data_IF_868987977073
#
_entry.id   IF_868987977073
#
_cell.length_a   1.000
_cell.length_b   1.000
_cell.length_c   1.000
_cell.angle_alpha   90.00
_cell.angle_beta   90.00
_cell.angle_gamma   90.00
#
_symmetry.space_group_name_H-M   'P 1'
#
loop_
_entity.id
_entity.type
_entity.pdbx_description
1 polymer ?
#
# COMPACT_ATOMS: atom_id res chain seq x y z
N UNK A 1 70.78 -78.23 3.64
CA UNK A 1 69.10 -78.53 4.79
C UNK A 1 68.28 -76.87 4.66
N UNK A 2 67.31 -77.25 3.93
CA UNK A 2 66.57 -76.42 3.68
C UNK A 2 65.21 -75.66 4.40
N UNK A 3 65.33 -75.04 4.86
CA UNK A 3 63.48 -74.72 5.50
C UNK A 3 62.97 -74.04 4.50
N UNK A 4 62.00 -74.11 4.06
CA UNK A 4 60.97 -73.16 3.96
C UNK A 4 60.35 -72.55 4.36
N UNK A 5 59.64 -71.23 4.14
CA UNK A 5 58.92 -70.39 4.77
C UNK A 5 57.57 -70.10 4.28
N UNK A 6 56.63 -70.19 4.50
CA UNK A 6 55.06 -69.91 4.38
C UNK A 6 54.46 -68.66 4.19
N UNK A 7 54.64 -67.68 3.63
CA UNK A 7 54.37 -66.31 3.74
C UNK A 7 52.26 -66.48 4.66
N UNK A 8 52.05 -65.85 5.76
CA UNK A 8 50.61 -65.94 6.02
C UNK A 8 50.29 -64.42 5.08
N UNK A 9 49.23 -64.89 4.49
CA UNK A 9 48.09 -63.86 3.63
C UNK A 9 47.23 -63.02 4.58
N UNK A 10 47.72 -62.12 4.77
CA UNK A 10 46.70 -61.06 5.54
C UNK A 10 45.39 -60.19 4.96
N UNK A 11 44.06 -61.18 5.16
CA UNK A 11 42.99 -60.48 4.41
C UNK A 11 42.62 -58.95 5.65
N UNK A 12 42.87 -57.71 3.98
CA UNK A 12 42.52 -56.93 4.79
C UNK A 12 40.97 -56.74 4.94
N UNK A 13 40.17 -56.00 5.61
CA UNK A 13 38.92 -55.70 5.63
C UNK A 13 38.33 -55.00 5.12
N UNK A 14 38.30 -54.10 3.95
CA UNK A 14 37.74 -52.63 3.62
C UNK A 14 36.56 -52.54 4.15
N UNK A 15 36.92 -51.77 5.17
CA UNK A 15 35.72 -50.93 5.57
C UNK A 15 34.80 -50.36 4.71
N UNK A 16 33.79 -50.05 4.58
CA UNK A 16 32.81 -48.95 3.37
C UNK A 16 32.29 -48.40 4.73
N UNK A 17 33.07 -46.85 4.38
CA UNK A 17 32.66 -45.88 5.37
C UNK A 17 31.26 -45.32 4.44
N UNK A 18 30.05 -45.96 4.62
CA UNK A 18 28.56 -45.39 4.52
C UNK A 18 29.11 -43.75 5.31
N UNK A 19 29.04 -42.88 4.23
CA UNK A 19 28.65 -41.11 4.55
C UNK A 19 27.03 -40.97 4.59
N UNK A 20 26.55 -40.90 5.51
CA UNK A 20 25.14 -40.80 5.93
C UNK A 20 25.54 -39.07 5.32
N UNK A 21 24.90 -38.90 4.38
CA UNK A 21 24.57 -37.79 4.17
C UNK A 21 23.39 -37.31 5.10
N UNK A 22 23.21 -36.47 6.43
CA UNK A 22 22.78 -35.89 6.40
C UNK A 22 21.92 -34.95 5.72
N UNK A 23 21.17 -35.26 5.48
CA UNK A 23 20.00 -33.88 4.06
C UNK A 23 19.50 -33.25 5.55
N UNK A 24 19.80 -32.17 5.62
CA UNK A 24 19.36 -30.81 6.51
C UNK A 24 18.20 -30.58 5.62
N UNK A 25 17.21 -31.34 5.97
CA UNK A 25 15.75 -30.07 5.47
C UNK A 25 15.97 -29.36 6.50
N UNK A 26 16.56 -27.98 6.00
CA UNK A 26 16.46 -26.79 6.14
C UNK A 26 14.96 -26.64 5.00
N UNK A 27 13.58 -26.77 6.71
CA UNK A 27 12.66 -26.21 5.97
C UNK A 27 12.12 -24.65 6.06
N UNK A 28 13.12 -23.80 5.17
CA UNK A 28 13.01 -22.49 4.93
C UNK A 28 11.34 -22.81 4.05
N UNK A 29 10.50 -21.77 4.29
CA UNK A 29 9.32 -21.83 3.17
C UNK A 29 9.56 -21.38 1.94
N UNK A 30 9.84 -22.70 1.46
CA UNK A 30 9.82 -22.81 -0.14
C UNK A 30 8.98 -22.17 -1.14
N UNK A 31 8.46 -20.59 -0.64
CA UNK A 31 7.99 -20.23 -1.70
C UNK A 31 8.03 -20.37 -3.00
N UNK A 32 6.80 -20.70 -3.49
CA UNK A 32 7.20 -21.87 -4.92
C UNK A 32 8.21 -20.66 -6.04
N UNK A 33 8.25 -20.99 -7.01
CA UNK A 33 8.56 -20.06 -8.11
C UNK A 33 7.23 -19.53 -8.89
N UNK A 34 5.99 -19.95 -8.77
CA UNK A 34 4.94 -19.43 -9.15
C UNK A 34 4.30 -18.52 -8.31
N UNK A 35 5.01 -18.90 -6.74
CA UNK A 35 4.26 -17.85 -5.76
C UNK A 35 4.82 -16.40 -6.33
N UNK A 36 6.15 -16.71 -6.55
CA UNK A 36 7.03 -15.63 -6.15
C UNK A 36 6.51 -14.92 -7.63
N UNK A 37 6.08 -15.58 -9.12
CA UNK A 37 5.79 -14.87 -10.58
C UNK A 37 4.33 -14.04 -10.08
N UNK A 38 3.57 -14.46 -9.10
CA UNK A 38 2.66 -14.30 -8.69
C UNK A 38 2.63 -12.72 -7.94
N UNK A 39 3.41 -13.11 -7.16
CA UNK A 39 3.99 -11.79 -5.81
C UNK A 39 4.36 -10.54 -7.03
N UNK A 40 5.11 -11.00 -7.84
CA UNK A 40 5.88 -9.90 -8.67
C UNK A 40 4.50 -9.45 -9.48
N UNK A 41 3.68 -10.26 -10.24
CA UNK A 41 2.44 -9.74 -11.30
C UNK A 41 1.54 -8.76 -10.53
N UNK A 42 1.37 -9.29 -8.78
CA UNK A 42 0.67 -8.08 -8.55
C UNK A 42 1.34 -6.72 -8.20
N UNK A 43 2.27 -6.27 -7.61
CA UNK A 43 3.26 -5.76 -8.08
C UNK A 43 2.99 -4.75 -9.52
N UNK A 44 3.19 -5.70 -10.11
CA UNK A 44 3.53 -4.86 -11.77
C UNK A 44 1.53 -4.29 -12.01
N UNK A 45 0.69 -4.87 -11.70
CA UNK A 45 -0.47 -4.76 -11.70
C UNK A 45 -0.91 -3.17 -11.17
N UNK A 46 -0.51 -3.58 -9.91
CA UNK A 46 -0.21 -2.05 -8.77
C UNK A 46 0.58 -0.72 -9.87
N UNK A 47 1.73 -1.02 -10.17
CA UNK A 47 2.32 -0.22 -10.81
C UNK A 47 1.54 0.51 -11.85
N UNK A 48 0.94 -0.48 -12.92
CA UNK A 48 0.19 -0.30 -14.00
C UNK A 48 -0.58 0.61 -13.55
N UNK A 49 -1.59 0.21 -12.85
CA UNK A 49 -2.75 0.81 -12.28
C UNK A 49 -2.92 2.29 -11.72
N UNK A 50 -1.49 2.52 -10.94
CA UNK A 50 -1.32 4.01 -10.40
C UNK A 50 -0.77 4.32 -11.82
N UNK A 51 0.22 4.04 -12.39
CA UNK A 51 0.35 5.41 -13.63
C UNK A 51 -0.48 5.73 -14.55
N UNK A 52 -1.67 4.70 -14.77
CA UNK A 52 -2.64 5.10 -15.90
C UNK A 52 -3.63 6.12 -14.78
N UNK A 53 -3.99 6.20 -13.17
CA UNK A 53 -4.59 7.23 -12.49
C UNK A 53 -3.84 7.78 -12.51
N UNK A 54 -2.51 8.52 -12.00
CA UNK A 54 -1.60 9.66 -12.12
C UNK A 54 -1.73 10.30 -13.49
N UNK A 55 -1.90 9.36 -14.72
CA UNK A 55 -2.04 10.30 -16.02
C UNK A 55 -3.04 10.78 -16.22
N UNK A 56 -4.61 9.61 -15.67
CA UNK A 56 -5.70 10.50 -16.15
C UNK A 56 -5.76 11.50 -15.11
N UNK A 57 -5.26 11.85 -13.67
CA UNK A 57 -4.84 13.15 -12.79
C UNK A 57 -4.43 14.13 -13.75
N UNK A 58 -3.25 13.42 -14.21
CA UNK A 58 -2.62 14.63 -14.91
C UNK A 58 -3.46 15.52 -16.39
N UNK A 59 -3.99 14.64 -16.99
CA UNK A 59 -5.18 15.32 -17.80
C UNK A 59 -6.37 15.88 -17.73
N UNK A 60 -6.98 15.14 -16.59
CA UNK A 60 -7.88 16.15 -15.57
C UNK A 60 -7.63 17.49 -14.92
N UNK A 61 -6.31 17.77 -14.46
CA UNK A 61 -5.88 19.11 -14.44
C UNK A 61 -5.29 19.91 -15.38
N UNK A 62 -5.24 19.45 -17.12
CA UNK A 62 -4.54 19.95 -17.74
C UNK A 62 -6.22 20.75 -18.20
N UNK A 63 -7.08 19.45 -18.47
CA UNK A 63 -8.39 20.39 -19.15
C UNK A 63 -9.61 21.00 -18.19
N UNK A 64 -9.41 20.49 -16.63
CA UNK A 64 -10.37 21.45 -15.48
C UNK A 64 -11.29 20.39 -15.62
N UNK A 65 -11.49 19.05 -15.89
CA UNK A 65 -12.94 18.48 -16.63
C UNK A 65 -13.16 17.68 -15.68
N UNK A 66 -14.00 17.80 -14.85
CA UNK A 66 -14.89 17.18 -13.72
C UNK A 66 -15.01 15.40 -13.82
N UNK A 67 -15.14 14.74 -14.90
CA UNK A 67 -15.43 13.86 -15.76
C UNK A 67 -14.14 12.71 -15.52
N UNK A 68 -13.13 13.38 -15.81
CA UNK A 68 -11.76 13.15 -15.60
C UNK A 68 -10.89 12.51 -14.18
N UNK A 69 -11.48 13.47 -13.83
CA UNK A 69 -11.16 13.71 -11.75
C UNK A 69 -11.92 12.71 -11.32
N UNK A 70 -12.96 11.95 -11.55
CA UNK A 70 -13.57 10.82 -11.24
C UNK A 70 -13.40 10.15 -11.89
N UNK A 71 -12.78 9.09 -13.16
CA UNK A 71 -12.12 8.48 -13.42
C UNK A 71 -10.95 8.09 -12.78
N UNK A 72 -9.97 8.99 -12.74
CA UNK A 72 -8.64 8.88 -11.62
C UNK A 72 -8.98 8.44 -10.71
N UNK A 73 -10.03 9.18 -10.20
CA UNK A 73 -10.23 8.95 -8.39
C UNK A 73 -10.64 7.39 -8.89
N UNK A 74 -11.51 6.66 -9.62
CA UNK A 74 -12.00 5.39 -9.49
C UNK A 74 -11.18 4.08 -9.64
N UNK A 75 -9.51 4.75 -10.91
CA UNK A 75 -8.80 4.20 -10.94
C UNK A 75 -7.69 3.81 -9.86
N UNK A 76 -7.20 5.17 -9.24
CA UNK A 76 -6.53 5.07 -8.07
C UNK A 76 -7.57 4.32 -6.81
N UNK A 77 -8.60 4.63 -6.29
CA UNK A 77 -9.52 3.49 -5.67
C UNK A 77 -9.52 2.16 -5.72
N UNK A 78 -9.07 1.63 -6.68
CA UNK A 78 -9.28 0.11 -7.25
C UNK A 78 -7.61 -0.59 -7.25
N UNK A 79 -6.39 0.53 -7.26
CA UNK A 79 -5.03 -0.24 -7.34
C UNK A 79 -4.74 -0.58 -6.24
N UNK A 80 -4.85 -0.63 -4.62
CA UNK A 80 -4.57 -1.26 -3.67
C UNK A 80 -4.48 -2.67 -3.73
N UNK A 81 -6.10 -3.12 -4.50
CA UNK A 81 -6.42 -4.01 -4.42
C UNK A 81 -5.97 -5.09 -5.50
N UNK A 82 -5.51 -4.80 -6.27
CA UNK A 82 -4.57 -5.08 -7.35
C UNK A 82 -2.89 -6.27 -6.54
N UNK A 83 -2.36 -5.56 -5.53
CA UNK A 83 -1.58 -6.19 -4.58
C UNK A 83 -2.02 -7.43 -4.07
N UNK A 84 -3.27 -8.01 -3.39
CA UNK A 84 -3.78 -8.90 -2.70
C UNK A 84 -2.61 -9.10 -1.85
N UNK A 85 -2.36 -9.95 -1.09
CA UNK A 85 -0.90 -10.53 -0.43
C UNK A 85 0.23 -10.08 -0.49
N UNK A 86 0.68 -9.23 -2.15
CA UNK A 86 2.04 -8.72 -2.29
C UNK A 86 1.98 -7.61 -1.62
N UNK A 87 0.49 -6.95 -0.40
CA UNK A 87 0.90 -5.44 -0.38
C UNK A 87 1.95 -4.90 0.48
N UNK A 88 2.44 -6.25 1.17
CA UNK A 88 4.40 -5.77 1.71
C UNK A 88 5.42 -5.26 1.04
N UNK A 89 5.57 -5.55 -0.67
CA UNK A 89 6.24 -5.50 -1.05
C UNK A 89 6.02 -4.17 -2.15
N UNK A 90 4.73 -3.60 -1.37
CA UNK A 90 4.82 -1.81 -2.13
C UNK A 90 4.81 -1.26 -0.82
N UNK A 91 5.84 -0.02 -0.83
CA UNK A 91 6.01 1.04 0.03
C UNK A 91 4.75 1.44 0.73
N UNK A 92 4.08 1.14 2.12
CA UNK A 92 3.19 1.69 2.54
C UNK A 92 2.45 3.46 2.10
N UNK A 93 3.55 4.10 2.16
CA UNK A 93 3.74 5.84 1.59
C UNK A 93 2.72 5.50 0.32
N UNK A 94 3.49 5.00 -0.49
CA UNK A 94 3.36 5.11 -2.32
C UNK A 94 1.62 4.45 -2.43
N UNK A 95 1.06 3.31 -1.33
CA UNK A 95 -0.50 3.15 -1.76
C UNK A 95 -0.86 4.37 -0.72
N UNK A 96 -0.65 4.52 0.39
CA UNK A 96 -1.27 5.58 0.97
C UNK A 96 -1.55 7.36 -0.02
N UNK A 97 -0.50 7.69 -0.14
CA UNK A 97 -0.40 8.78 -1.53
C UNK A 97 -1.46 8.15 -3.08
N UNK A 98 -1.34 7.02 -3.03
CA UNK A 98 -2.22 6.75 -4.31
C UNK A 98 -4.15 6.33 -4.12
N UNK A 99 -4.19 6.20 -2.46
CA UNK A 99 -5.84 6.40 -2.13
C UNK A 99 -6.16 8.21 -1.50
N UNK A 100 -5.39 8.67 -0.82
CA UNK A 100 -4.86 9.97 -0.79
C UNK A 100 -5.66 11.15 -2.25
N UNK A 101 -4.85 10.46 -3.29
CA UNK A 101 -5.02 11.72 -4.44
C UNK A 101 -6.23 10.94 -5.00
N UNK A 102 -6.85 9.88 -4.85
CA UNK A 102 -8.38 9.30 -5.12
C UNK A 102 -9.31 10.41 -4.54
N UNK A 103 -9.15 10.26 -3.05
CA UNK A 103 -10.43 11.24 -1.90
C UNK A 103 -9.96 12.43 -2.42
N UNK A 104 -8.82 13.34 -2.96
CA UNK A 104 -8.91 14.20 -3.54
C UNK A 104 -9.71 14.73 -4.90
N UNK A 105 -8.89 13.67 -5.70
CA UNK A 105 -10.14 13.50 -7.10
C UNK A 105 -11.36 13.64 -6.98
N UNK A 106 -11.85 12.37 -6.42
CA UNK A 106 -13.60 12.77 -6.10
C UNK A 106 -14.14 14.12 -5.28
N UNK A 107 -13.27 15.01 -4.65
CA UNK A 107 -13.68 16.34 -4.09
C UNK A 107 -13.72 17.21 -5.59
N UNK A 108 -12.93 17.32 -6.17
CA UNK A 108 -12.02 17.63 -7.08
C UNK A 108 -13.76 17.88 -8.59
N UNK A 109 -13.90 16.38 -8.77
CA UNK A 109 -15.11 15.98 -9.80
C UNK A 109 -16.54 16.08 -8.73
N UNK A 110 -16.55 16.79 -7.80
CA UNK A 110 -17.78 17.02 -6.98
C UNK A 110 -18.33 15.49 -6.74
N UNK A 111 -17.94 14.40 -6.30
CA UNK A 111 -18.62 13.46 -5.89
C UNK A 111 -18.18 13.37 -4.33
N UNK A 112 -18.86 13.98 -3.63
CA UNK A 112 -18.52 14.13 -2.18
C UNK A 112 -18.68 12.88 -1.58
N UNK A 113 -19.81 12.10 -1.90
CA UNK A 113 -20.48 10.85 -1.51
C UNK A 113 -19.60 9.97 -1.14
N UNK A 114 -18.91 9.43 -2.63
CA UNK A 114 -17.94 8.87 -2.84
C UNK A 114 -16.33 9.55 -1.90
N UNK A 115 -16.30 10.26 -2.37
CA UNK A 115 -14.90 10.99 -1.24
C UNK A 115 -14.81 10.55 0.03
N UNK A 116 -16.27 10.46 0.78
CA UNK A 116 -16.28 10.19 2.09
C UNK A 116 -15.96 8.70 2.64
N UNK A 117 -16.72 8.17 1.20
CA UNK A 117 -16.28 6.77 1.44
C UNK A 117 -14.62 6.46 1.12
N UNK A 118 -14.50 7.01 0.21
CA UNK A 118 -12.83 7.18 0.20
C UNK A 118 -12.45 7.34 1.22
N UNK A 119 -12.18 7.92 1.74
CA UNK A 119 -11.93 8.58 3.12
C UNK A 119 -11.50 7.67 3.96
N UNK A 120 -12.66 7.21 4.50
CA UNK A 120 -13.01 5.93 5.79
C UNK A 120 -12.41 4.41 5.15
N UNK A 121 -11.93 4.43 4.21
CA UNK A 121 -11.63 3.51 3.04
C UNK A 121 -10.06 3.48 2.94
N UNK A 122 -9.71 4.90 3.00
CA UNK A 122 -8.50 5.29 3.38
C UNK A 122 -7.54 4.76 4.81
N UNK A 123 -8.57 5.37 5.78
CA UNK A 123 -8.32 5.06 7.17
C UNK A 123 -8.30 3.70 7.96
N UNK A 124 -9.65 2.82 7.27
CA UNK A 124 -8.92 1.54 7.14
C UNK A 124 -8.55 0.57 6.58
N UNK A 125 -7.67 1.03 5.61
CA UNK A 125 -6.88 0.39 4.69
C UNK A 125 -5.17 0.26 5.42
N UNK A 126 -5.07 1.45 6.14
CA UNK A 126 -3.54 1.60 6.67
C UNK A 126 -3.65 2.05 8.08
N UNK A 127 -4.49 1.01 9.16
CA UNK A 127 -5.27 0.73 10.41
C UNK A 127 -5.10 2.05 10.83
N UNK A 128 -4.98 3.32 10.59
CA UNK A 128 -5.31 4.72 11.28
C UNK A 128 -4.46 5.19 10.73
N UNK A 129 -2.89 4.91 10.18
CA UNK A 129 -2.13 5.63 9.70
C UNK A 129 -2.50 6.83 8.90
N UNK A 130 -1.71 8.13 8.80
CA UNK A 130 -1.91 9.17 8.51
C UNK A 130 -0.95 10.03 7.61
N UNK A 131 -1.19 10.84 6.30
CA UNK A 131 -0.05 11.26 5.38
C UNK A 131 -0.02 12.54 6.32
N UNK A 132 1.40 13.42 6.65
CA UNK A 132 1.49 14.57 6.87
C UNK A 132 2.35 15.25 5.74
N UNK A 133 0.91 16.08 5.31
CA UNK A 133 1.61 17.60 4.93
C UNK A 133 3.02 17.91 5.29
N UNK A 134 3.39 19.08 4.27
CA UNK A 134 4.96 19.28 4.65
C UNK A 134 4.54 20.57 5.61
N UNK A 135 3.26 21.09 5.39
CA UNK A 135 3.04 22.39 6.88
C UNK A 135 2.73 21.86 8.34
N UNK A 136 2.81 20.28 8.54
CA UNK A 136 2.65 19.04 9.94
C UNK A 136 1.47 19.20 9.90
N UNK A 137 0.55 19.25 8.61
CA UNK A 137 -0.90 19.01 8.19
C UNK A 137 -1.24 17.75 8.72
N UNK A 138 -1.95 17.25 9.08
CA UNK A 138 -3.09 15.75 8.58
C UNK A 138 -3.85 15.96 7.45
N UNK A 139 -3.63 14.51 6.49
CA UNK A 139 -4.70 14.38 5.76
C UNK A 139 -5.30 13.90 5.85
N UNK A 140 -6.08 13.42 6.66
CA UNK A 140 -7.17 12.43 6.83
C UNK A 140 -7.97 14.08 8.43
N UNK A 141 -7.24 14.78 9.21
CA UNK A 141 -8.16 15.45 9.38
C UNK A 141 -8.06 16.53 8.71
N UNK A 142 -7.75 17.10 7.11
CA UNK A 142 -7.85 18.31 6.45
C UNK A 142 -9.12 18.10 5.59
N UNK A 143 -9.08 16.09 5.49
CA UNK A 143 -10.05 15.86 4.65
C UNK A 143 -11.68 15.57 5.30
N UNK A 144 -10.98 15.48 6.73
CA UNK A 144 -12.69 15.10 7.38
C UNK A 144 -13.34 17.17 7.68
N UNK A 145 -12.35 17.46 7.86
CA UNK A 145 -12.62 19.30 8.02
C UNK A 145 -13.14 19.63 6.60
N UNK A 146 -12.70 19.24 5.31
CA UNK A 146 -13.20 19.41 4.39
C UNK A 146 -14.45 19.15 4.04
N UNK A 147 -14.70 17.72 3.76
CA UNK A 147 -15.68 17.33 3.29
C UNK A 147 -16.93 17.12 4.47
N UNK A 148 -16.98 17.56 5.63
CA UNK A 148 -18.10 17.72 6.77
C UNK A 148 -17.93 18.75 7.38
N UNK A 149 -17.73 19.85 6.49
CA UNK A 149 -17.37 21.66 7.15
C UNK A 149 -19.18 22.01 7.01
N UNK A 150 -20.05 21.29 6.71
CA UNK A 150 -21.24 21.60 7.02
C UNK A 150 -21.87 21.07 7.54
N UNK A 151 -21.17 20.15 8.75
CA UNK A 151 -21.93 19.55 9.77
C UNK A 151 -21.84 20.07 10.90
N UNK A 152 -22.59 20.07 11.64
CA UNK A 152 -22.34 20.99 12.93
C UNK A 152 -21.34 20.36 14.11
N UNK A 153 -21.50 18.68 14.13
CA UNK A 153 -20.59 18.36 14.69
C UNK A 153 -18.90 18.53 14.60
N UNK A 154 -18.96 19.29 13.40
CA UNK A 154 -17.18 19.28 12.84
C UNK A 154 -17.08 20.93 13.74
N UNK A 155 -17.87 21.77 13.46
CA UNK A 155 -17.87 22.95 14.04
C UNK A 155 -17.08 22.96 15.33
N UNK A 156 -17.60 22.56 16.24
CA UNK A 156 -17.17 22.03 17.66
C UNK A 156 -15.88 21.36 17.56
N UNK A 157 -15.41 20.70 16.59
CA UNK A 157 -14.29 20.09 16.58
C UNK A 157 -12.85 20.42 15.91
N UNK A 158 -13.51 21.37 14.85
CA UNK A 158 -12.62 21.92 13.81
C UNK A 158 -11.14 22.45 14.43
N UNK A 159 -11.21 22.85 15.85
CA UNK A 159 -10.16 23.48 16.72
C UNK A 159 -9.01 22.16 16.60
N UNK A 160 -9.92 21.25 17.24
CA UNK A 160 -8.44 20.16 17.69
C UNK A 160 -8.39 19.30 16.24
N UNK A 161 -8.87 19.04 14.97
CA UNK A 161 -8.25 18.61 13.97
C UNK A 161 -6.69 19.49 14.09
N UNK A 162 -5.53 18.19 13.23
CA UNK A 162 -4.75 19.00 13.22
C UNK A 162 -4.58 19.06 11.40
N UNK A 163 -5.72 19.58 10.70
CA UNK A 163 -6.13 20.29 9.63
C UNK A 163 -5.35 21.35 9.05
N UNK A 164 -5.23 21.75 8.12
CA UNK A 164 -4.40 22.41 7.16
C UNK A 164 -4.85 23.72 7.77
N UNK A 165 -4.07 24.94 7.96
CA UNK A 165 -4.27 25.85 8.40
C UNK A 165 -5.55 26.82 7.41
N UNK A 166 -5.26 26.84 6.37
CA UNK A 166 -6.14 27.61 4.72
C UNK A 166 -7.58 26.74 5.04
N UNK A 167 -7.86 25.50 5.17
CA UNK A 167 -8.62 24.70 5.05
C UNK A 167 -9.76 24.96 6.87
N UNK A 168 -9.26 25.09 7.83
CA UNK A 168 -9.64 25.68 8.65
C UNK A 168 -10.08 27.30 8.94
N UNK A 169 -9.62 28.09 8.27
CA UNK A 169 -10.05 29.29 7.68
C UNK A 169 -11.05 29.38 6.65
N UNK A 170 -10.95 28.72 6.08
CA UNK A 170 -11.87 28.48 4.60
C UNK A 170 -13.52 27.81 5.06
N UNK A 171 -13.20 26.93 6.10
CA UNK A 171 -14.46 26.33 6.62
C UNK A 171 -14.95 27.03 7.56
N UNK A 172 -14.50 28.17 8.05
CA UNK A 172 -14.61 28.97 9.36
C UNK A 172 -15.67 30.33 8.87
N UNK A 173 -15.20 30.61 7.11
CA UNK A 173 -15.44 31.50 6.63
C UNK A 173 -17.16 30.72 5.99
N UNK A 174 -17.26 29.96 5.27
CA UNK A 174 -18.41 29.27 4.46
C UNK A 174 -19.63 28.77 6.00
N UNK A 175 -18.73 28.94 7.33
CA UNK A 175 -19.73 28.49 8.79
C UNK A 175 -20.37 29.51 8.54
N UNK A 176 -19.94 30.96 8.71
CA UNK A 176 -20.63 32.39 8.96
C UNK A 176 -21.30 32.45 8.08
N UNK A 177 -21.31 32.37 6.80
CA UNK A 177 -21.98 32.99 5.69
C UNK A 177 -23.08 32.16 5.54
N UNK A 178 -23.42 30.94 5.73
CA UNK A 178 -24.51 29.78 6.14
C UNK A 178 -24.83 30.07 7.35
N UNK A 179 -24.53 30.83 8.13
CA UNK A 179 -24.85 31.13 10.00
C UNK A 179 -25.75 32.52 9.65
N UNK A 180 -25.98 33.04 9.22
CA UNK A 180 -25.80 35.04 8.74
C UNK A 180 -26.79 35.57 7.58
#
# INVERSE_FOLDING_TARGET
MKRLSVPLIALGALGLAACRQTVLTSSAPTTSVIDRANEMQNVLNFDSCLSNGLEQDKQAAASDERSQYLASAKTLSSCDSKLRESASLVAIEQRMQAKALAVQNFIKGGDIQAARLALTDFGASFDGADLIYADGGSFSDTMHALLYRFDDRVSYKLASLNARRKVKDEVRRAWYWQSN
#
